data_IF_753241871776
#
_entry.id   IF_753241871776
#
_cell.length_a   1.000
_cell.length_b   1.000
_cell.length_c   1.000
_cell.angle_alpha   90.00
_cell.angle_beta   90.00
_cell.angle_gamma   90.00
#
_symmetry.space_group_name_H-M   'P 1'
#
loop_
_entity.id
_entity.type
_entity.pdbx_description
1 polymer ?
#
# COMPACT_ATOMS: atom_id res chain seq x y z
N UNK A 1 -7.73 -45.87 14.18
CA UNK A 1 -8.24 -44.20 14.19
C UNK A 1 -6.69 -43.18 14.39
N UNK A 2 -5.58 -43.91 15.22
CA UNK A 2 -4.24 -42.50 15.23
C UNK A 2 -3.46 -42.36 14.16
N UNK A 3 -4.07 -43.00 13.21
CA UNK A 3 -3.28 -42.79 11.77
C UNK A 3 -3.51 -41.96 11.10
N UNK A 4 -4.73 -41.58 11.23
CA UNK A 4 -5.35 -40.62 10.08
C UNK A 4 -5.27 -39.12 11.07
N UNK A 5 -4.68 -39.37 12.69
CA UNK A 5 -4.99 -37.78 13.70
C UNK A 5 -3.22 -37.49 12.91
N UNK A 6 -2.54 -38.57 12.92
CA UNK A 6 -0.99 -38.49 12.29
C UNK A 6 -0.51 -37.27 10.97
N UNK A 7 -1.69 -38.33 10.43
CA UNK A 7 -1.26 -37.54 8.85
C UNK A 7 -1.91 -36.47 8.56
N UNK A 8 -3.13 -36.22 9.72
CA UNK A 8 -3.77 -34.26 9.92
C UNK A 8 -2.97 -33.85 10.38
N UNK A 9 -1.77 -33.89 11.32
CA UNK A 9 -0.77 -33.16 11.86
C UNK A 9 0.33 -32.91 11.23
N UNK A 10 0.37 -33.98 10.41
CA UNK A 10 1.76 -33.38 8.94
C UNK A 10 1.28 -32.62 8.24
N UNK A 11 -0.23 -32.77 7.84
CA UNK A 11 -0.56 -32.01 6.86
C UNK A 11 -0.65 -30.76 7.48
N UNK A 12 -1.17 -30.73 8.32
CA UNK A 12 -0.97 -29.06 8.81
C UNK A 12 0.24 -28.45 8.90
N UNK A 13 1.47 -29.14 9.49
CA UNK A 13 2.46 -28.39 9.68
C UNK A 13 3.24 -28.59 8.31
N UNK A 14 2.81 -29.27 7.25
CA UNK A 14 3.36 -28.73 5.86
C UNK A 14 2.79 -27.28 5.35
N UNK A 15 1.34 -27.46 5.24
CA UNK A 15 1.07 -26.08 5.11
C UNK A 15 1.39 -24.93 6.24
N UNK A 16 1.88 -24.91 7.11
CA UNK A 16 2.06 -23.65 7.92
C UNK A 16 3.61 -23.30 7.22
N UNK A 17 4.52 -24.71 7.03
CA UNK A 17 5.91 -24.27 6.58
C UNK A 17 5.32 -23.64 5.07
N UNK A 18 4.94 -24.11 4.20
CA UNK A 18 4.20 -23.29 2.71
C UNK A 18 4.13 -21.99 3.26
N UNK A 19 3.20 -21.32 3.89
CA UNK A 19 2.58 -20.14 4.14
C UNK A 19 3.93 -19.02 4.93
N UNK A 20 4.63 -20.41 5.55
CA UNK A 20 5.59 -19.35 6.41
C UNK A 20 6.97 -18.53 4.90
N UNK A 21 6.91 -19.95 4.03
CA UNK A 21 7.97 -19.93 2.77
C UNK A 21 7.04 -18.76 2.15
N UNK A 22 5.80 -18.54 1.93
CA UNK A 22 5.39 -17.47 0.92
C UNK A 22 5.26 -16.07 1.69
N UNK A 23 5.21 -15.92 2.79
CA UNK A 23 5.12 -14.80 3.69
C UNK A 23 6.69 -14.42 3.63
N UNK A 24 7.74 -14.71 3.57
CA UNK A 24 9.04 -14.76 3.53
C UNK A 24 9.65 -14.26 2.25
N UNK A 25 9.00 -15.09 1.17
CA UNK A 25 9.12 -14.23 -0.17
C UNK A 25 8.39 -13.21 -0.70
N UNK A 26 7.48 -13.09 0.32
CA UNK A 26 7.14 -11.64 -0.61
C UNK A 26 7.21 -10.50 0.45
N UNK A 27 7.80 -10.53 1.54
CA UNK A 27 8.25 -9.75 2.63
C UNK A 27 9.74 -8.93 1.96
N UNK A 28 10.40 -10.49 1.29
CA UNK A 28 11.81 -10.07 0.59
C UNK A 28 11.88 -9.23 -0.84
N UNK A 29 10.52 -9.33 -1.39
CA UNK A 29 10.18 -8.72 -2.68
C UNK A 29 10.08 -7.15 -2.01
N UNK A 30 9.02 -7.02 -1.16
CA UNK A 30 9.09 -5.66 -0.94
C UNK A 30 9.84 -5.20 0.10
N UNK A 31 10.93 -5.78 0.67
CA UNK A 31 11.86 -5.08 0.75
C UNK A 31 12.98 -4.94 -0.10
N UNK A 32 13.25 -5.33 -1.05
CA UNK A 32 14.08 -4.92 -2.05
C UNK A 32 13.26 -3.72 -3.13
N UNK A 33 11.96 -3.78 -3.22
CA UNK A 33 10.68 -3.51 -3.90
C UNK A 33 11.06 -1.63 -3.38
N UNK A 34 11.10 -1.29 -2.01
CA UNK A 34 11.47 -0.67 -1.01
C UNK A 34 13.14 -0.15 -1.34
N UNK A 35 13.76 -0.39 -0.90
CA UNK A 35 15.21 -0.32 -1.64
C UNK A 35 15.38 0.20 -2.76
N UNK A 36 14.93 -0.31 -3.74
CA UNK A 36 14.62 0.42 -5.40
C UNK A 36 14.55 1.74 -5.14
N UNK A 37 13.04 2.11 -4.43
CA UNK A 37 12.66 3.44 -4.72
C UNK A 37 13.56 4.50 -3.77
N UNK A 38 13.93 3.91 -2.52
CA UNK A 38 15.35 4.78 -2.18
C UNK A 38 16.07 4.96 -2.54
N UNK A 39 16.87 4.03 -3.41
CA UNK A 39 17.98 3.80 -4.43
C UNK A 39 17.78 4.87 -5.89
N UNK A 40 16.64 5.16 -6.31
CA UNK A 40 15.97 6.11 -6.97
C UNK A 40 16.35 7.28 -7.05
N UNK A 41 16.55 7.75 -5.64
CA UNK A 41 16.49 9.46 -5.43
C UNK A 41 16.00 9.86 -5.45
N UNK A 42 15.40 11.24 -5.71
CA UNK A 42 14.25 12.11 -5.15
C UNK A 42 13.07 11.57 -6.15
N UNK A 43 12.08 10.60 -5.25
CA UNK A 43 10.75 10.35 -5.65
C UNK A 43 10.05 11.11 -5.76
N UNK A 44 9.93 12.48 -4.44
CA UNK A 44 8.96 13.35 -4.35
C UNK A 44 9.59 14.53 -3.89
N UNK A 45 9.20 15.91 -4.05
CA UNK A 45 10.26 16.80 -3.73
C UNK A 45 9.71 16.88 -2.18
N UNK A 46 10.33 17.41 -1.10
CA UNK A 46 10.60 17.82 -0.07
C UNK A 46 9.34 17.82 0.44
N UNK A 47 8.75 17.85 1.47
CA UNK A 47 7.61 18.44 1.98
C UNK A 47 6.12 17.83 1.01
N UNK A 48 6.66 16.77 0.57
CA UNK A 48 4.99 15.90 0.00
C UNK A 48 4.41 15.05 0.83
N UNK A 49 3.65 14.51 0.84
CA UNK A 49 3.22 13.35 1.92
C UNK A 49 1.43 12.79 0.72
N UNK A 50 1.76 11.44 1.72
CA UNK A 50 -0.11 11.35 1.16
C UNK A 50 -0.82 11.25 2.37
N UNK A 51 -2.02 12.04 2.38
CA UNK A 51 -3.05 11.81 3.44
C UNK A 51 -3.86 10.83 3.12
N UNK A 52 -3.90 9.91 4.27
CA UNK A 52 -5.48 8.94 4.01
C UNK A 52 -6.57 9.93 4.83
N UNK A 53 -8.09 9.66 4.29
CA UNK A 53 -9.09 10.16 5.00
C UNK A 53 -9.68 8.98 4.79
N UNK A 54 -10.82 8.93 6.25
CA UNK A 54 -11.83 8.14 6.19
C UNK A 54 -12.79 9.24 6.18
N UNK A 55 -14.02 9.02 4.80
CA UNK A 55 -15.51 9.56 4.89
C UNK A 55 -16.30 8.56 5.41
N UNK A 56 -17.52 9.41 6.19
CA UNK A 56 -18.80 8.98 6.06
C UNK A 56 -19.73 9.03 5.19
N UNK A 57 -19.61 7.92 4.32
CA UNK A 57 -20.92 8.21 2.85
C UNK A 57 -21.96 7.25 3.32
N UNK A 58 -23.45 7.77 2.66
CA UNK A 58 -24.86 7.02 2.89
C UNK A 58 -24.67 5.41 2.83
N UNK A 59 -23.80 5.04 2.27
CA UNK A 59 -23.42 3.03 2.36
C UNK A 59 -22.84 2.98 3.21
N UNK A 60 -22.06 3.78 4.13
CA UNK A 60 -20.94 3.49 4.84
C UNK A 60 -19.52 4.14 4.78
N UNK A 61 -18.45 3.32 5.24
CA UNK A 61 -17.15 4.49 5.20
C UNK A 61 -16.39 4.00 4.15
N UNK A 62 -15.72 4.90 3.67
CA UNK A 62 -14.55 5.04 2.06
C UNK A 62 -13.69 5.61 2.82
N UNK A 63 -12.26 5.23 2.37
CA UNK A 63 -11.22 5.56 2.44
C UNK A 63 -10.61 6.39 0.90
N UNK A 64 -9.85 8.08 1.01
CA UNK A 64 -9.42 8.55 0.13
C UNK A 64 -8.11 9.13 0.15
N UNK A 65 -7.49 9.16 -0.28
CA UNK A 65 -6.16 9.35 -0.33
C UNK A 65 -5.62 10.89 -0.92
N UNK A 66 -4.89 12.12 -0.82
CA UNK A 66 -4.65 13.19 -1.01
C UNK A 66 -3.79 12.70 -0.88
N UNK A 67 -2.77 14.00 -2.17
CA UNK A 67 -1.60 14.35 -2.28
C UNK A 67 -1.30 16.05 -1.62
N UNK A 68 -0.30 15.84 -0.72
CA UNK A 68 -0.37 17.09 -0.16
C UNK A 68 1.03 17.54 0.09
N UNK A 69 1.56 18.91 0.07
CA UNK A 69 3.05 19.75 -0.44
C UNK A 69 2.56 20.96 0.79
N UNK A 70 4.05 21.00 1.26
CA UNK A 70 4.08 22.51 2.42
C UNK A 70 3.78 23.62 0.83
N UNK A 71 4.62 23.26 -0.35
CA UNK A 71 4.42 24.25 -1.02
C UNK A 71 3.19 24.21 -2.36
N UNK A 72 2.95 25.09 -2.29
CA UNK A 72 2.09 25.13 -4.18
C UNK A 72 2.92 24.83 -5.13
N UNK A 73 2.24 23.58 -5.31
CA UNK A 73 3.71 22.91 -6.49
C UNK A 73 2.20 22.04 -7.54
N UNK A 74 1.22 21.86 -6.85
CA UNK A 74 0.09 21.45 -7.97
C UNK A 74 -0.46 21.87 -9.43
N UNK A 75 -0.56 21.76 -10.37
CA UNK A 75 -1.24 23.05 -10.80
C UNK A 75 -2.80 22.98 -10.98
N UNK A 76 -3.65 23.70 -10.86
CA UNK A 76 -4.95 23.61 -11.06
C UNK A 76 -5.56 23.95 -12.03
N UNK A 77 -6.82 22.91 -12.42
CA UNK A 77 -7.31 22.94 -14.18
C UNK A 77 -7.95 24.43 -14.47
N UNK A 78 -8.34 25.27 -13.57
CA UNK A 78 -9.25 26.04 -13.99
C UNK A 78 -8.76 27.66 -13.74
N UNK A 79 -7.57 27.44 -12.69
CA UNK A 79 -7.19 29.12 -12.73
C UNK A 79 -5.77 29.22 -13.07
N UNK A 80 -4.90 28.03 -13.92
CA UNK A 80 -3.45 27.70 -13.88
C UNK A 80 -2.82 27.99 -12.36
N UNK A 81 -3.92 28.36 -11.65
CA UNK A 81 -3.09 29.05 -10.21
C UNK A 81 -2.39 27.38 -9.64
N UNK A 82 -1.15 27.73 -8.90
CA UNK A 82 -0.55 26.42 -8.17
C UNK A 82 -1.54 26.18 -6.67
N UNK A 83 -1.47 24.84 -6.24
CA UNK A 83 -2.11 24.66 -5.47
C UNK A 83 -1.26 23.35 -4.57
N UNK A 84 -1.18 23.36 -2.69
CA UNK A 84 -0.58 22.85 -2.19
C UNK A 84 -1.28 21.06 -2.49
N UNK A 85 -2.53 21.13 -2.92
CA UNK A 85 -3.00 20.03 -2.57
C UNK A 85 -3.41 19.12 -4.01
N UNK A 86 -3.06 18.27 -4.86
CA UNK A 86 -3.29 17.40 -5.86
C UNK A 86 -4.64 16.07 -5.22
N UNK A 87 -6.04 16.48 -5.55
CA UNK A 87 -6.65 15.01 -5.97
C UNK A 87 -6.11 13.79 -6.85
N UNK A 88 -5.24 13.23 -6.15
CA UNK A 88 -5.10 11.62 -6.89
C UNK A 88 -6.51 11.06 -6.90
N UNK A 89 -7.45 11.37 -7.90
CA UNK A 89 -8.78 10.44 -8.77
C UNK A 89 -8.39 9.48 -8.62
N UNK A 90 -9.56 8.48 -7.91
CA UNK A 90 -9.30 7.31 -7.46
C UNK A 90 -8.04 6.42 -8.10
N UNK A 91 -6.78 6.66 -6.89
CA UNK A 91 -6.26 5.76 -6.68
C UNK A 91 -6.69 4.11 -6.55
N UNK A 92 -6.59 3.47 -7.25
CA UNK A 92 -7.05 2.20 -7.59
C UNK A 92 -5.47 1.64 -7.17
N UNK A 93 -5.13 1.64 -6.27
CA UNK A 93 -3.97 1.29 -4.97
C UNK A 93 -4.57 -0.15 -4.81
N UNK A 94 -3.99 -1.12 -6.16
CA UNK A 94 -3.98 -2.78 -5.89
C UNK A 94 -2.73 -2.65 -5.24
N UNK A 95 -2.71 -2.25 -3.86
CA UNK A 95 -1.91 -3.21 -2.72
C UNK A 95 -2.66 -4.28 -3.02
N UNK A 96 -2.45 -5.19 -3.92
CA UNK A 96 -2.83 -6.99 -3.46
C UNK A 96 -1.83 -7.52 -3.20
#
# INVERSE_FOLDING_TARGET
>A
MASKLKHKAQKRQEDLHQRIDSIASVKKRLEQERQDIFDSGCVAPPGCWIARYLAKGRKGHYSYYKLQATETMFTTKTDGKLSKYKHSGKLVANFT
#
